data_IF_300711678016
#
_entry.id   IF_300711678016
#
_cell.length_a   1.000
_cell.length_b   1.000
_cell.length_c   1.000
_cell.angle_alpha   90.00
_cell.angle_beta   90.00
_cell.angle_gamma   90.00
#
_symmetry.space_group_name_H-M   'P 1'
#
loop_
_entity.id
_entity.type
_entity.pdbx_description
1 polymer ?
#
# COMPACT_ATOMS: atom_id res chain seq x y z
N UNK A 1 0.90 -17.38 -4.94
CA UNK A 1 2.62 -16.48 -4.71
C UNK A 1 1.96 -15.38 -5.50
N UNK A 2 2.33 -14.10 -5.06
CA UNK A 2 1.83 -12.65 -5.35
C UNK A 2 1.15 -12.13 -6.61
N UNK A 3 1.46 -13.40 -7.68
CA UNK A 3 1.19 -12.79 -9.37
C UNK A 3 2.36 -12.09 -9.71
N UNK A 4 3.76 -11.42 -9.09
CA UNK A 4 4.51 -10.75 -8.96
C UNK A 4 5.72 -11.82 -10.05
N UNK A 5 6.49 -10.68 -11.22
CA UNK A 5 6.98 -11.60 -11.92
C UNK A 5 8.28 -11.51 -11.53
N UNK A 6 8.99 -10.55 -10.78
CA UNK A 6 10.17 -10.04 -10.50
C UNK A 6 10.68 -10.03 -8.88
N UNK A 7 11.42 -10.71 -8.10
CA UNK A 7 11.58 -9.72 -6.48
C UNK A 7 11.92 -8.56 -6.38
N UNK A 8 11.87 -7.97 -5.18
CA UNK A 8 12.36 -6.72 -5.51
C UNK A 8 13.75 -6.55 -5.10
N UNK A 9 14.97 -6.05 -5.34
CA UNK A 9 16.30 -6.48 -5.39
C UNK A 9 16.56 -6.28 -3.73
N UNK A 10 17.19 -6.83 -3.17
CA UNK A 10 17.65 -7.06 -1.53
C UNK A 10 18.19 -5.62 -0.82
N UNK A 11 19.13 -5.13 -2.03
CA UNK A 11 20.33 -3.84 -1.86
C UNK A 11 19.12 -2.91 -1.74
N UNK A 12 17.87 -2.75 -2.00
CA UNK A 12 16.56 -2.22 -1.76
C UNK A 12 16.22 -1.71 -0.06
N UNK A 13 16.51 -2.57 0.70
CA UNK A 13 16.49 -2.84 1.95
C UNK A 13 17.42 -1.86 2.67
N UNK A 14 19.18 -1.61 2.17
CA UNK A 14 20.29 -1.26 2.21
C UNK A 14 19.71 0.16 2.29
N UNK A 15 19.00 0.62 1.13
CA UNK A 15 18.77 2.01 0.74
C UNK A 15 17.79 2.16 2.04
N UNK A 16 16.62 1.74 2.29
CA UNK A 16 15.70 1.80 3.30
C UNK A 16 16.39 2.27 4.69
N UNK A 17 17.29 1.68 4.97
CA UNK A 17 17.39 1.49 6.19
C UNK A 17 18.52 3.17 6.66
N UNK A 18 18.87 3.43 5.29
CA UNK A 18 19.57 4.80 5.47
C UNK A 18 18.76 6.25 5.39
N UNK A 19 17.06 5.99 5.20
CA UNK A 19 16.17 7.27 5.26
C UNK A 19 15.15 6.17 5.90
N UNK A 20 14.81 5.96 7.27
CA UNK A 20 13.34 5.47 7.72
C UNK A 20 12.48 6.48 7.59
N UNK A 21 12.71 7.43 8.10
CA UNK A 21 12.06 8.65 8.18
C UNK A 21 11.31 9.20 7.08
N UNK A 22 11.50 8.89 5.53
CA UNK A 22 11.43 9.34 4.74
C UNK A 22 10.71 8.04 4.13
N UNK A 23 10.93 6.90 4.61
CA UNK A 23 10.05 5.73 4.00
C UNK A 23 8.38 5.58 4.89
N UNK A 24 8.62 5.99 6.03
CA UNK A 24 7.10 5.80 6.71
C UNK A 24 6.90 6.65 6.28
N UNK A 25 7.54 7.98 5.69
CA UNK A 25 6.44 9.18 5.71
C UNK A 25 5.54 8.42 4.58
N UNK A 26 6.32 8.49 3.33
CA UNK A 26 5.77 7.37 2.24
C UNK A 26 4.71 6.59 2.02
N UNK A 27 5.25 5.32 3.56
CA UNK A 27 4.29 4.54 3.83
C UNK A 27 2.98 4.73 4.66
N UNK A 28 2.96 5.76 5.29
CA UNK A 28 1.93 6.37 5.64
C UNK A 28 0.72 6.87 4.39
N UNK A 29 1.32 8.10 3.92
CA UNK A 29 0.70 8.00 2.31
C UNK A 29 0.22 6.82 1.61
N UNK A 30 1.04 5.85 1.63
CA UNK A 30 0.65 4.32 1.05
C UNK A 30 -1.19 4.14 1.49
N UNK A 31 -0.93 3.94 2.58
CA UNK A 31 -2.11 3.49 3.06
C UNK A 31 -3.01 4.39 3.09
N UNK A 32 -3.03 6.13 3.24
CA UNK A 32 -4.36 7.14 3.57
C UNK A 32 -4.97 6.98 1.56
N UNK A 33 -4.05 6.64 0.64
CA UNK A 33 -4.09 6.69 -0.33
C UNK A 33 -4.96 5.35 -0.78
N UNK A 34 -5.01 3.99 -0.11
CA UNK A 34 -5.24 3.10 -0.03
C UNK A 34 -6.64 3.16 0.13
N UNK A 35 -6.94 3.71 1.52
CA UNK A 35 -7.99 3.95 2.19
C UNK A 35 -9.03 5.08 0.75
N UNK A 36 -8.48 5.79 0.25
CA UNK A 36 -9.38 7.25 -0.05
C UNK A 36 -9.69 6.20 -2.04
N UNK A 37 -8.74 5.76 -2.19
CA UNK A 37 -8.83 4.52 -3.46
C UNK A 37 -10.58 3.98 -2.92
N UNK A 38 -10.51 2.93 -1.82
CA UNK A 38 -11.53 2.66 -1.55
C UNK A 38 -12.80 3.29 -1.22
N UNK A 39 -12.95 4.35 -0.63
CA UNK A 39 -14.19 5.85 -0.78
C UNK A 39 -14.27 5.91 -1.71
N UNK A 40 -13.17 6.43 -2.83
CA UNK A 40 -13.26 6.58 -3.99
C UNK A 40 -14.83 5.58 -5.14
N UNK A 41 -13.67 4.13 -4.63
CA UNK A 41 -15.27 3.33 -5.26
C UNK A 41 -16.10 2.79 -4.99
N UNK A 42 -16.60 3.31 -3.78
CA UNK A 42 -17.70 3.38 -2.94
C UNK A 42 -18.47 4.54 -3.93
N UNK A 43 -17.88 5.46 -4.64
CA UNK A 43 -19.02 6.71 -4.68
C UNK A 43 -19.08 6.74 -5.94
N UNK A 44 -18.09 5.61 -6.71
CA UNK A 44 -17.93 5.42 -8.16
C UNK A 44 -18.77 4.18 -8.97
N UNK A 45 -19.12 3.16 -7.99
CA UNK A 45 -19.66 1.94 -7.99
C UNK A 45 -20.85 1.96 -7.11
N UNK A 46 -21.56 2.59 -6.49
CA UNK A 46 -22.48 2.42 -5.45
C UNK A 46 -23.85 1.39 -5.70
N UNK A 47 -23.81 1.14 -6.93
CA UNK A 47 -24.43 -0.38 -7.46
C UNK A 47 -23.99 -1.93 -7.31
N UNK A 48 -22.92 -1.56 -6.56
CA UNK A 48 -22.15 -3.22 -6.82
C UNK A 48 -22.15 -3.16 -4.95
N UNK A 49 -22.91 -3.81 -4.22
CA UNK A 49 -23.12 -3.77 -2.76
C UNK A 49 -22.16 -4.47 -2.34
N UNK A 50 -21.36 -5.53 -2.69
CA UNK A 50 -20.62 -6.69 -2.62
C UNK A 50 -19.34 -5.77 -2.33
N UNK A 51 -19.35 -5.13 -3.20
CA UNK A 51 -18.03 -4.21 -3.98
C UNK A 51 -17.58 -2.87 -2.74
N UNK A 52 -19.16 -2.35 -2.32
CA UNK A 52 -19.34 -1.53 -1.34
C UNK A 52 -18.76 -2.04 -0.42
N UNK A 53 -19.46 -3.08 0.14
CA UNK A 53 -18.93 -3.99 1.82
C UNK A 53 -17.74 -3.97 1.65
N UNK A 54 -16.85 -5.04 0.58
CA UNK A 54 -15.56 -4.78 0.78
C UNK A 54 -14.44 -3.73 1.21
N UNK A 55 -14.79 -2.27 0.21
CA UNK A 55 -14.23 -1.63 0.11
C UNK A 55 -14.05 -0.33 1.83
N UNK A 56 -15.43 -0.64 2.23
CA UNK A 56 -15.55 -0.34 3.84
C UNK A 56 -14.66 -1.15 4.52
N UNK A 57 -14.70 -2.00 4.62
CA UNK A 57 -14.08 -3.03 5.33
C UNK A 57 -12.42 -2.37 4.97
N UNK A 58 -11.94 -2.51 3.89
CA UNK A 58 -10.62 -2.31 3.39
C UNK A 58 -10.26 -0.94 3.53
N UNK A 59 -11.19 0.18 3.76
CA UNK A 59 -10.67 1.99 3.90
C UNK A 59 -10.66 1.78 5.42
N UNK A 60 -11.14 1.10 6.44
CA UNK A 60 -11.13 0.89 7.91
C UNK A 60 -10.01 0.69 8.06
N UNK A 61 -9.76 -0.45 7.58
CA UNK A 61 -8.21 -1.23 7.92
C UNK A 61 -7.16 -0.32 7.43
N UNK A 62 -6.80 0.02 6.30
CA UNK A 62 -6.03 1.06 5.61
C UNK A 62 -5.81 2.29 6.78
N UNK A 63 -7.16 3.06 7.20
CA UNK A 63 -6.86 4.02 8.51
C UNK A 63 -6.31 3.98 9.35
N UNK A 64 -6.69 2.05 9.45
CA UNK A 64 -5.91 1.52 11.09
C UNK A 64 -4.44 1.53 10.90
N UNK A 65 -4.05 0.96 9.49
CA UNK A 65 -2.40 1.26 9.14
C UNK A 65 -1.87 2.09 9.25
N UNK A 66 -2.41 3.47 8.69
CA UNK A 66 -1.77 4.88 8.44
C UNK A 66 -1.67 5.13 9.63
N UNK A 67 -2.61 5.19 10.72
CA UNK A 67 -2.95 5.52 12.65
C UNK A 67 -1.31 4.28 12.94
N UNK A 68 -1.39 3.46 12.66
CA UNK A 68 -0.14 2.58 13.37
C UNK A 68 1.30 3.20 12.66
N UNK A 69 1.39 3.67 10.99
CA UNK A 69 3.12 4.23 10.50
C UNK A 69 2.91 5.73 11.67
N UNK A 70 2.02 6.24 11.48
CA UNK A 70 2.05 7.61 11.62
C UNK A 70 2.43 7.80 13.02
N UNK A 71 2.00 6.74 14.58
CA UNK A 71 2.32 6.55 15.65
C UNK A 71 3.87 6.20 15.65
N UNK A 72 4.50 5.64 14.49
CA UNK A 72 5.98 5.05 14.51
C UNK A 72 6.83 6.22 14.46
N UNK A 73 6.27 7.09 13.32
CA UNK A 73 7.09 8.40 12.87
C UNK A 73 6.82 9.53 14.00
N UNK A 74 5.60 9.44 15.07
CA UNK A 74 5.84 10.24 16.55
C UNK A 74 6.98 9.16 17.54
N UNK A 75 6.82 8.15 17.83
CA UNK A 75 7.23 7.41 19.25
C UNK A 75 9.19 7.87 18.23
N UNK A 76 9.74 8.33 17.09
CA UNK A 76 10.40 8.20 16.51
C UNK A 76 11.01 9.88 17.05
N UNK A 77 10.35 10.68 17.45
CA UNK A 77 10.68 12.10 17.84
C UNK A 77 10.09 13.41 16.32
N UNK A 78 9.80 12.05 15.37
CA UNK A 78 9.24 13.10 13.92
C UNK A 78 8.35 13.37 13.78
N UNK A 79 7.79 14.11 12.51
CA UNK A 79 6.37 14.71 12.11
C UNK A 79 6.40 14.23 10.74
N UNK A 80 4.92 13.68 10.37
CA UNK A 80 4.55 13.44 9.08
C UNK A 80 5.29 14.43 7.92
N UNK A 81 5.64 13.92 7.07
CA UNK A 81 6.34 14.47 6.05
C UNK A 81 5.75 15.15 5.19
N UNK A 82 5.90 15.71 4.35
CA UNK A 82 4.56 15.99 3.10
C UNK A 82 5.08 14.65 1.81
N UNK A 83 3.63 14.46 1.72
CA UNK A 83 3.48 13.53 0.14
C UNK A 83 4.46 14.09 -1.25
N UNK A 84 4.98 12.78 -1.35
CA UNK A 84 5.62 13.06 -2.61
C UNK A 84 5.02 12.00 -3.63
N UNK A 85 5.21 12.28 -5.01
CA UNK A 85 4.81 12.00 -6.19
C UNK A 85 5.30 10.65 -5.72
N UNK A 86 4.29 9.24 -6.71
CA UNK A 86 4.56 7.78 -6.49
C UNK A 86 4.88 7.56 -8.28
N UNK A 87 5.74 7.64 -8.66
CA UNK A 87 6.12 7.59 -9.66
C UNK A 87 5.74 6.33 -10.21
N UNK A 88 5.97 4.89 -9.27
CA UNK A 88 6.18 3.55 -9.42
C UNK A 88 4.29 3.29 -9.59
N UNK A 89 3.50 3.90 -8.96
CA UNK A 89 1.74 4.43 -9.31
C UNK A 89 1.20 4.93 -10.76
N UNK A 90 2.23 6.42 -10.58
CA UNK A 90 1.96 6.73 -11.91
C UNK A 90 2.29 6.03 -13.31
N UNK A 91 3.62 5.53 -13.39
CA UNK A 91 3.91 4.76 -14.47
C UNK A 91 2.89 3.20 -14.65
N UNK A 92 2.94 2.48 -13.69
CA UNK A 92 1.44 1.58 -13.72
C UNK A 92 0.29 1.93 -13.96
N UNK A 93 -0.28 3.03 -13.65
CA UNK A 93 -1.57 3.34 -14.10
C UNK A 93 -1.59 4.14 -16.02
N UNK A 94 -0.50 4.20 -16.21
CA UNK A 94 -0.47 4.61 -17.80
C UNK A 94 -0.36 3.27 -18.65
N UNK A 95 0.23 1.98 -18.19
CA UNK A 95 -0.20 1.31 -18.83
C UNK A 95 -1.52 0.71 -19.22
N UNK A 96 -2.43 1.36 -18.02
CA UNK A 96 -3.92 1.10 -18.67
C UNK A 96 -4.68 2.08 -19.87
N UNK A 97 -5.73 1.95 -20.72
CA UNK A 97 -6.10 2.82 -21.49
C UNK A 97 -7.06 3.82 -20.90
N UNK A 98 -6.85 5.24 -21.42
CA UNK A 98 -7.58 5.82 -21.16
C UNK A 98 -8.89 5.75 -22.14
N UNK A 99 -10.40 6.19 -21.01
CA UNK A 99 -11.71 5.73 -21.80
C UNK A 99 -11.90 4.82 -21.32
N UNK A 100 -12.56 3.70 -22.56
CA UNK A 100 -13.55 2.67 -21.56
C UNK A 100 -14.60 2.80 -20.90
N UNK A 101 -15.62 1.63 -21.31
CA UNK A 101 -16.78 1.61 -20.59
C UNK A 101 -16.70 1.48 -18.62
N UNK A 102 -17.47 1.94 -18.53
CA UNK A 102 -17.52 2.10 -16.91
C UNK A 102 -17.15 1.03 -16.12
N UNK A 103 -17.56 -0.43 -16.95
CA UNK A 103 -16.46 -1.50 -15.85
C UNK A 103 -15.22 -1.47 -16.08
N UNK A 104 -14.97 -1.91 -17.34
CA UNK A 104 -13.49 -1.74 -17.91
C UNK A 104 -12.95 -1.17 -16.51
N UNK A 105 -13.12 0.35 -16.65
CA UNK A 105 -12.52 1.05 -15.89
C UNK A 105 -12.27 0.78 -14.74
N UNK A 106 -13.70 -0.23 -13.82
CA UNK A 106 -13.55 -1.23 -12.33
C UNK A 106 -12.16 -1.65 -12.47
N UNK A 107 -12.46 -2.32 -13.57
CA UNK A 107 -11.64 -3.57 -13.60
C UNK A 107 -10.20 -3.16 -13.57
N UNK A 108 -9.53 -1.78 -14.55
CA UNK A 108 -8.16 -1.48 -14.48
C UNK A 108 -8.03 -0.96 -13.24
N UNK A 109 -9.12 -0.55 -12.32
CA UNK A 109 -8.88 0.13 -11.44
C UNK A 109 -8.64 -1.42 -10.06
N UNK A 110 -9.22 -2.20 -9.69
CA UNK A 110 -9.04 -3.17 -9.19
C UNK A 110 -8.07 -3.73 -9.42
N UNK A 111 -7.48 -4.15 -10.69
CA UNK A 111 -6.12 -5.11 -11.23
C UNK A 111 -5.14 -3.40 -10.92
N UNK A 112 -4.53 -2.95 -11.17
CA UNK A 112 -3.17 -1.91 -10.79
C UNK A 112 -3.51 -1.78 -8.95
N UNK A 113 -4.51 -1.61 -8.26
CA UNK A 113 -4.96 -1.82 -6.92
C UNK A 113 -3.98 -3.11 -6.34
N UNK A 114 -4.94 -4.49 -6.95
CA UNK A 114 -3.72 -5.88 -6.44
C UNK A 114 -2.45 -5.87 -6.43
N UNK A 115 -2.03 -5.29 -7.80
CA UNK A 115 -0.67 -5.26 -7.96
C UNK A 115 0.04 -4.34 -7.33
N UNK A 116 -0.44 -2.91 -6.62
CA UNK A 116 0.36 -2.23 -5.61
C UNK A 116 0.29 -3.14 -4.27
N UNK A 117 -0.64 -3.91 -3.49
CA UNK A 117 -0.81 -4.50 -2.70
C UNK A 117 -0.03 -5.90 -2.83
N UNK A 118 0.39 -6.44 -3.52
CA UNK A 118 1.25 -7.66 -3.87
C UNK A 118 2.41 -7.13 -3.62
N UNK A 119 3.13 -5.70 -4.28
CA UNK A 119 4.30 -5.72 -4.08
C UNK A 119 4.46 -5.03 -2.99
N UNK A 120 3.62 -4.51 -2.16
CA UNK A 120 3.80 -4.08 -0.59
C UNK A 120 3.70 -4.97 0.05
N UNK A 121 3.10 -6.28 0.32
CA UNK A 121 3.15 -7.53 0.86
C UNK A 121 4.56 -7.81 0.47
N UNK A 122 5.04 -7.70 -0.63
CA UNK A 122 6.84 -8.69 -0.79
C UNK A 122 7.58 -7.71 0.04
N UNK A 123 7.54 -6.66 0.14
CA UNK A 123 8.52 -5.52 0.61
C UNK A 123 8.27 -5.65 1.59
N UNK A 124 7.25 -5.67 2.54
CA UNK A 124 6.88 -5.75 3.91
C UNK A 124 7.89 -6.78 4.21
N UNK A 125 7.53 -8.12 3.82
CA UNK A 125 8.38 -9.29 4.18
C UNK A 125 9.91 -8.95 3.88
N UNK A 126 10.29 -8.13 3.17
CA UNK A 126 11.82 -8.21 2.93
C UNK A 126 12.26 -7.74 4.51
N UNK A 127 11.78 -6.37 4.29
CA UNK A 127 11.81 -4.89 5.60
C UNK A 127 11.57 -6.41 6.94
N UNK A 128 11.14 -7.35 7.16
CA UNK A 128 10.66 -7.81 8.42
C UNK A 128 11.43 -8.87 8.52
N UNK A 129 12.23 -9.28 7.40
CA UNK A 129 13.48 -10.42 7.22
C UNK A 129 15.16 -9.47 7.42
N UNK A 130 14.97 -8.35 6.67
CA UNK A 130 16.71 -8.40 6.71
C UNK A 130 17.00 -6.75 7.30
N UNK A 131 15.84 -5.95 7.90
CA UNK A 131 15.90 -4.61 8.77
C UNK A 131 16.81 -4.75 9.92
N UNK A 132 17.34 -4.20 10.31
CA UNK A 132 18.22 -4.07 11.49
C UNK A 132 17.81 -3.99 12.66
N UNK A 133 17.04 -2.86 12.64
CA UNK A 133 16.09 -2.46 13.24
C UNK A 133 14.63 -3.54 13.99
N UNK A 134 14.56 -4.04 15.16
CA UNK A 134 14.09 -4.95 15.18
C UNK A 134 12.17 -4.74 15.35
N UNK A 135 12.19 -3.63 16.43
CA UNK A 135 11.02 -2.95 16.41
C UNK A 135 10.28 -2.70 15.05
N UNK A 136 11.11 -2.40 13.83
CA UNK A 136 10.59 -1.79 12.69
C UNK A 136 10.36 -3.00 11.66
N UNK A 137 11.52 -4.04 12.10
CA UNK A 137 11.51 -5.60 11.49
C UNK A 137 10.07 -6.37 12.33
N UNK A 138 9.42 -6.45 13.10
CA UNK A 138 8.53 -7.21 13.81
C UNK A 138 6.72 -5.98 13.61
N UNK A 139 7.24 -4.46 13.06
CA UNK A 139 5.69 -4.08 12.76
C UNK A 139 5.68 -4.46 11.11
N UNK A 140 6.72 -4.32 10.70
CA UNK A 140 6.45 -4.76 8.96
C UNK A 140 6.08 -6.31 9.14
N UNK A 141 6.21 -6.89 9.79
CA UNK A 141 6.07 -8.19 9.95
C UNK A 141 4.72 -8.73 10.51
N UNK A 142 3.94 -7.65 11.07
CA UNK A 142 2.22 -8.26 11.46
C UNK A 142 1.79 -7.50 10.46
N UNK A 143 2.14 -6.08 9.57
CA UNK A 143 1.61 -5.59 8.17
C UNK A 143 1.40 -6.62 7.43
N UNK A 144 3.00 -7.30 6.99
CA UNK A 144 2.89 -8.01 5.97
C UNK A 144 1.61 -9.52 5.72
N UNK A 145 1.16 -9.92 7.52
CA UNK A 145 0.36 -10.63 7.78
C UNK A 145 -1.44 -9.96 7.37
N UNK A 146 -1.31 -8.52 7.07
CA UNK A 146 -2.38 -8.16 7.36
C UNK A 146 -2.85 -8.28 5.57
N UNK A 147 -1.58 -7.47 5.07
CA UNK A 147 -1.24 -7.50 3.63
C UNK A 147 -1.65 -8.80 2.85
N UNK A 148 -1.33 -9.59 3.21
CA UNK A 148 -1.51 -11.26 2.85
C UNK A 148 -2.89 -12.14 2.73
N UNK A 149 -3.97 -11.34 3.92
CA UNK A 149 -5.36 -11.88 3.95
C UNK A 149 -5.89 -11.08 2.53
N UNK A 150 -5.90 -9.06 2.00
CA UNK A 150 -6.64 -8.69 1.09
C UNK A 150 -6.00 -9.28 -0.15
N UNK A 151 -4.61 -10.15 -0.39
CA UNK A 151 -4.61 -10.88 -1.55
C UNK A 151 -5.46 -12.26 -1.92
N UNK A 152 -6.24 -13.05 -0.68
CA UNK A 152 -6.60 -13.83 -0.99
C UNK A 152 -8.05 -13.88 -1.52
#
# INVERSE_FOLDING_TARGET
MLGLKLPTDPRWVNIVEKNIDEILTDHAYCEQKAASTAISLIINFPEYPELVDEMIALSREEMGHFKMVHDRILKRGATLGRHRKDEYVIELMKFFPKGGDRQEQLIHRLLYAAMIEARSCERFRLLSEQLQDKDLASFYRKLMISEAGHYT
#
